data_IF_418289727992
#
_entry.id   IF_418289727992
#
_cell.length_a   1.000
_cell.length_b   1.000
_cell.length_c   1.000
_cell.angle_alpha   90.00
_cell.angle_beta   90.00
_cell.angle_gamma   90.00
#
_symmetry.space_group_name_H-M   'P 1'
#
loop_
_entity.id
_entity.type
_entity.pdbx_description
1 polymer ?
#
# COMPACT_ATOMS: atom_id res chain seq x y z
N UNK A 1 6.21 14.41 21.94
CA UNK A 1 5.20 14.98 20.79
C UNK A 1 5.79 14.33 19.42
N UNK A 2 4.47 13.80 18.96
CA UNK A 2 5.04 12.89 17.73
C UNK A 2 4.35 13.64 16.66
N UNK A 3 5.36 14.36 15.74
CA UNK A 3 4.67 14.60 14.49
C UNK A 3 4.70 13.79 13.62
N UNK A 4 3.48 13.10 12.76
CA UNK A 4 3.83 12.72 11.46
C UNK A 4 4.48 13.44 10.10
N UNK A 5 5.55 13.11 9.71
CA UNK A 5 6.08 13.48 8.47
C UNK A 5 5.74 12.55 7.34
N UNK A 6 5.12 13.54 6.21
CA UNK A 6 5.22 12.93 4.94
C UNK A 6 6.57 12.70 4.59
N UNK A 7 6.89 11.26 4.27
CA UNK A 7 8.29 10.90 3.88
C UNK A 7 8.06 10.86 1.92
N UNK A 8 8.29 11.66 1.32
CA UNK A 8 7.99 11.57 -0.50
C UNK A 8 9.41 10.76 -0.50
N UNK A 9 9.24 9.01 -1.25
CA UNK A 9 9.84 8.17 -1.30
C UNK A 9 10.65 8.27 -2.92
N UNK A 10 10.33 9.20 -3.76
CA UNK A 10 9.93 9.41 -5.17
C UNK A 10 9.60 8.60 -6.16
N UNK A 11 8.42 7.77 -5.52
CA UNK A 11 7.90 6.96 -5.96
C UNK A 11 6.31 7.32 -6.68
N UNK A 12 6.30 7.00 -7.77
CA UNK A 12 4.93 7.36 -9.12
C UNK A 12 4.69 6.53 -9.51
N UNK A 13 3.08 6.44 -9.19
CA UNK A 13 2.40 5.37 -9.95
C UNK A 13 1.23 6.29 -10.77
N UNK A 14 0.15 5.32 -11.78
CA UNK A 14 -0.46 6.08 -12.26
C UNK A 14 -1.87 6.76 -11.45
N UNK A 15 -2.03 6.00 -10.18
CA UNK A 15 -3.27 6.57 -9.11
C UNK A 15 -3.08 6.66 -7.73
N UNK A 16 -2.86 7.34 -7.17
CA UNK A 16 -2.72 7.46 -5.85
C UNK A 16 -2.52 6.09 -4.84
N UNK A 17 -1.25 5.43 -4.46
CA UNK A 17 -1.32 4.70 -3.46
C UNK A 17 -1.11 5.26 -2.31
N UNK A 18 -1.57 4.01 -1.56
CA UNK A 18 -0.93 4.14 0.14
C UNK A 18 -0.58 2.87 0.94
N UNK A 19 0.33 3.13 1.36
CA UNK A 19 1.12 1.69 2.39
C UNK A 19 0.41 2.59 3.95
N UNK A 20 0.06 1.53 4.32
CA UNK A 20 -0.12 1.50 5.83
C UNK A 20 -0.12 0.25 6.39
N UNK A 21 0.58 0.42 7.97
CA UNK A 21 0.98 -0.71 8.77
C UNK A 21 -0.27 -1.91 8.86
N UNK A 22 -0.02 -2.75 9.00
CA UNK A 22 -1.08 -4.29 9.15
C UNK A 22 -1.87 -4.05 9.99
N UNK A 23 -1.47 -3.26 11.20
CA UNK A 23 -2.06 -3.18 12.48
C UNK A 23 -3.27 -1.86 12.11
N UNK A 24 -2.87 -1.22 11.23
CA UNK A 24 -4.24 0.05 10.07
C UNK A 24 -5.20 -0.58 9.98
N UNK A 25 -4.69 -1.35 8.75
CA UNK A 25 -5.29 -2.05 7.76
C UNK A 25 -5.97 -2.90 8.40
N UNK A 26 -6.19 -3.93 9.15
CA UNK A 26 -7.17 -4.72 9.93
C UNK A 26 -8.20 -3.85 10.67
N UNK A 27 -7.73 -2.51 11.22
CA UNK A 27 -8.77 -2.40 11.68
C UNK A 27 -10.03 -1.28 10.76
N UNK A 28 -9.36 -1.01 9.29
CA UNK A 28 -9.87 -0.72 8.52
C UNK A 28 -10.72 -1.59 7.68
N UNK A 29 -10.98 -3.05 8.26
CA UNK A 29 -10.93 -4.05 7.61
C UNK A 29 -10.56 -4.36 6.08
N UNK A 30 -9.64 -3.87 5.94
CA UNK A 30 -8.99 -3.68 4.40
C UNK A 30 -7.90 -5.58 4.43
N UNK A 31 -7.61 -6.12 6.02
CA UNK A 31 -6.81 -7.11 6.30
C UNK A 31 -7.56 -8.47 6.61
N UNK A 32 -7.14 -9.52 5.99
CA UNK A 32 -6.99 -10.47 5.14
C UNK A 32 -7.80 -9.49 4.16
N UNK A 33 -7.25 -9.31 2.60
CA UNK A 33 -8.22 -9.08 2.07
C UNK A 33 -8.80 -10.06 1.15
N UNK A 34 -10.26 -10.00 0.77
CA UNK A 34 -10.92 -10.92 0.38
C UNK A 34 -10.49 -11.45 -1.15
N UNK A 35 -9.92 -9.91 -1.94
CA UNK A 35 -10.01 -10.17 -3.30
C UNK A 35 -8.05 -9.33 -3.43
N UNK A 36 -7.17 -9.55 -3.62
CA UNK A 36 -6.26 -9.12 -3.97
C UNK A 36 -5.09 -9.59 -5.23
N UNK A 37 -4.52 -9.05 -5.54
CA UNK A 37 -3.56 -9.52 -6.39
C UNK A 37 -1.93 -9.41 -5.76
N UNK A 38 -1.19 -10.44 -6.09
CA UNK A 38 -0.27 -10.31 -5.88
C UNK A 38 0.88 -9.64 -6.76
N UNK A 39 1.54 -8.72 -6.31
CA UNK A 39 2.41 -7.58 -7.69
C UNK A 39 3.20 -7.70 -6.93
N UNK A 40 4.53 -7.72 -7.90
CA UNK A 40 6.01 -7.65 -8.04
C UNK A 40 6.32 -6.54 -8.47
N UNK A 41 6.78 -5.42 -7.37
CA UNK A 41 6.93 -4.07 -7.44
C UNK A 41 8.48 -3.83 -7.44
N UNK A 42 9.50 -2.98 -8.63
CA UNK A 42 10.39 -2.65 -8.02
C UNK A 42 10.63 -1.56 -7.43
N UNK A 43 11.47 -1.39 -6.81
CA UNK A 43 12.03 -0.65 -5.46
C UNK A 43 13.68 -0.48 -5.88
N UNK A 44 13.52 0.96 -4.97
CA UNK A 44 14.98 1.27 -4.95
C UNK A 44 15.85 0.34 -4.25
N UNK A 45 15.72 -0.86 -3.52
CA UNK A 45 15.79 -1.56 -2.78
C UNK A 45 16.02 -2.86 -3.19
N UNK A 46 15.46 -3.13 -4.62
CA UNK A 46 14.88 -4.36 -5.22
C UNK A 46 13.69 -4.84 -5.33
N UNK A 47 13.32 -5.81 -5.92
CA UNK A 47 12.25 -6.41 -6.06
C UNK A 47 11.54 -7.02 -4.94
N UNK A 48 10.42 -6.34 -4.66
CA UNK A 48 9.22 -6.78 -3.93
C UNK A 48 7.83 -7.18 -4.44
N UNK A 49 7.60 -8.50 -3.62
CA UNK A 49 6.14 -8.85 -3.46
C UNK A 49 5.04 -8.38 -2.33
N UNK A 50 3.86 -7.51 -3.11
CA UNK A 50 3.14 -6.86 -1.91
C UNK A 50 1.54 -7.28 -2.71
N UNK A 51 0.89 -7.17 -1.92
CA UNK A 51 -0.78 -7.35 -1.69
C UNK A 51 -1.34 -6.58 -2.11
N UNK A 52 -2.07 -6.28 -3.76
CA UNK A 52 -2.64 -4.80 -4.20
C UNK A 52 -3.94 -4.82 -4.10
N UNK A 53 -4.88 -3.75 -3.44
CA UNK A 53 -6.21 -3.87 -3.09
C UNK A 53 -6.63 -2.66 -3.46
N UNK A 54 -7.21 -3.20 -4.79
CA UNK A 54 -8.15 -2.05 -5.75
C UNK A 54 -9.01 -1.78 -5.35
N UNK A 55 -9.68 -0.75 -4.76
CA UNK A 55 -10.32 0.18 -3.94
C UNK A 55 -11.11 1.40 -5.01
N UNK A 56 -12.41 1.23 -5.85
CA UNK A 56 -13.23 1.72 -6.56
C UNK A 56 -13.11 0.78 -8.33
N UNK A 57 -14.06 1.24 -8.95
CA UNK A 57 -15.70 1.65 -8.92
C UNK A 57 -16.58 0.02 -9.45
N UNK A 58 -18.12 -0.06 -9.16
CA UNK A 58 -18.92 -0.55 -9.65
C UNK A 58 -20.05 1.00 -10.41
#
# INVERSE_FOLDING_TARGET
>A
MSTSALVNTGFESPAPDVAVPTAVAKALGLWPPTRAWLVSADTGGGEVEMAYIETGES
#
